data_IF_949898678553
#
_entry.id   IF_949898678553
#
_cell.length_a   1.000
_cell.length_b   1.000
_cell.length_c   1.000
_cell.angle_alpha   90.00
_cell.angle_beta   90.00
_cell.angle_gamma   90.00
#
_symmetry.space_group_name_H-M   'P 1'
#
loop_
_entity.id
_entity.type
_entity.pdbx_description
1 polymer ?
#
# COMPACT_ATOMS: atom_id res chain seq x y z
N UNK A 1 -20.55 34.95 15.98
CA UNK A 1 -19.91 35.61 14.64
C UNK A 1 -18.95 36.82 15.34
N UNK A 2 -17.73 36.52 14.79
CA UNK A 2 -16.60 37.68 14.94
C UNK A 2 -16.30 38.38 16.14
N UNK A 3 -14.90 38.76 16.71
CA UNK A 3 -13.79 38.44 16.15
C UNK A 3 -12.92 39.02 17.71
N UNK A 4 -11.62 38.33 17.74
CA UNK A 4 -10.62 38.49 17.34
C UNK A 4 -9.37 39.18 17.85
N UNK A 5 -8.23 38.81 18.84
CA UNK A 5 -7.05 39.01 18.89
C UNK A 5 -6.90 40.18 20.18
N UNK A 6 -5.58 39.55 20.84
CA UNK A 6 -4.34 40.03 21.08
C UNK A 6 -3.76 39.18 22.26
N UNK A 7 -2.76 38.32 21.97
CA UNK A 7 -1.36 38.85 22.10
C UNK A 7 -0.36 39.06 23.35
N UNK A 8 0.42 38.59 23.48
CA UNK A 8 2.02 38.37 24.59
C UNK A 8 2.37 37.60 25.01
N UNK A 9 3.63 36.60 24.58
CA UNK A 9 4.53 36.89 24.13
C UNK A 9 5.55 35.95 24.41
N UNK A 10 6.41 35.28 23.22
CA UNK A 10 7.92 35.97 22.28
C UNK A 10 8.71 34.77 23.63
N UNK A 11 9.33 33.91 22.86
CA UNK A 11 11.28 33.61 23.33
C UNK A 11 11.01 33.14 22.12
N UNK A 12 12.33 34.50 21.62
CA UNK A 12 13.14 34.50 20.27
C UNK A 12 14.22 33.48 20.26
N UNK A 13 14.65 32.89 19.18
CA UNK A 13 15.77 32.18 18.78
C UNK A 13 16.12 32.67 17.50
N UNK A 14 16.89 34.33 17.24
CA UNK A 14 17.72 34.33 16.30
C UNK A 14 18.67 33.47 16.03
N UNK A 15 18.16 32.32 14.56
CA UNK A 15 19.04 31.75 13.70
C UNK A 15 19.04 32.15 12.43
N UNK A 16 19.76 33.02 11.57
CA UNK A 16 20.00 32.74 9.92
C UNK A 16 19.48 31.72 9.13
N UNK A 17 18.75 32.55 8.21
CA UNK A 17 17.71 32.31 7.11
C UNK A 17 17.92 31.24 6.88
N UNK A 18 17.20 29.78 7.00
CA UNK A 18 16.96 28.59 6.55
C UNK A 18 15.60 28.69 5.95
N UNK A 19 15.88 28.74 4.02
CA UNK A 19 14.68 28.35 3.47
C UNK A 19 14.27 27.18 3.94
N UNK A 20 13.19 26.67 4.48
CA UNK A 20 12.15 25.89 4.85
C UNK A 20 12.02 25.39 3.47
N UNK A 21 12.20 23.93 2.83
CA UNK A 21 12.02 23.51 1.50
C UNK A 21 10.18 23.44 2.03
N UNK A 22 9.79 24.53 1.41
CA UNK A 22 7.91 24.54 1.41
C UNK A 22 7.80 23.50 0.15
N UNK A 23 7.66 21.88 0.73
CA UNK A 23 6.93 20.98 -0.49
C UNK A 23 5.54 21.57 -0.60
N UNK A 24 4.91 23.30 0.16
CA UNK A 24 3.88 23.29 -1.00
C UNK A 24 3.84 24.45 -1.84
N UNK A 25 4.35 23.45 -2.76
CA UNK A 25 4.07 23.79 -4.39
C UNK A 25 2.75 22.69 -4.56
N UNK A 26 1.59 23.82 -4.49
CA UNK A 26 0.08 23.20 -4.99
C UNK A 26 -0.09 21.84 -5.80
N UNK A 27 -0.38 20.97 -5.04
CA UNK A 27 -0.71 19.49 -5.52
C UNK A 27 -1.67 19.39 -5.94
N UNK A 28 -1.33 19.80 -7.74
CA UNK A 28 -2.28 19.17 -8.86
C UNK A 28 -2.46 17.93 -9.08
N UNK A 29 -2.78 17.12 -7.93
CA UNK A 29 -2.99 15.60 -8.38
C UNK A 29 -3.63 14.87 -9.60
N UNK A 30 -4.18 16.21 -10.09
CA UNK A 30 -4.75 15.10 -11.43
C UNK A 30 -4.20 15.27 -12.67
N UNK A 31 -2.66 15.98 -12.69
CA UNK A 31 -2.20 15.92 -13.99
C UNK A 31 -1.00 14.65 -13.82
N UNK A 32 -0.44 14.22 -12.89
CA UNK A 32 0.31 13.36 -12.88
C UNK A 32 -0.11 11.77 -13.02
N UNK A 33 -1.32 11.33 -12.28
CA UNK A 33 -2.15 10.16 -12.16
C UNK A 33 -2.71 10.26 -13.10
N UNK A 34 -3.52 11.14 -14.00
CA UNK A 34 -3.99 11.28 -15.62
C UNK A 34 -2.64 10.64 -16.69
N UNK A 35 -1.25 11.10 -16.50
CA UNK A 35 -0.24 10.69 -17.29
C UNK A 35 -0.03 9.34 -17.42
N UNK A 36 -0.28 8.83 -16.03
CA UNK A 36 0.27 7.36 -15.99
C UNK A 36 -0.37 6.37 -16.24
N UNK A 37 -2.00 7.12 -16.15
CA UNK A 37 -3.24 5.73 -15.93
C UNK A 37 -3.22 5.94 -17.76
N UNK A 38 -3.00 6.95 -18.93
CA UNK A 38 -2.94 6.62 -20.18
C UNK A 38 -2.09 5.85 -20.59
N UNK A 39 -0.79 5.48 -20.05
CA UNK A 39 0.21 4.70 -20.49
C UNK A 39 -0.03 3.23 -20.16
N UNK A 40 -0.81 2.78 -19.31
CA UNK A 40 -1.32 1.73 -18.20
C UNK A 40 -2.61 1.23 -19.96
N UNK A 41 -3.05 1.63 -20.05
CA UNK A 41 -4.05 1.66 -21.06
C UNK A 41 -4.14 1.71 -22.40
N UNK A 42 -2.27 2.03 -22.76
CA UNK A 42 -2.15 1.58 -24.11
C UNK A 42 -0.99 0.76 -24.28
N UNK A 43 -0.38 0.04 -23.11
CA UNK A 43 0.31 -0.82 -22.71
C UNK A 43 -0.68 -2.20 -22.74
N UNK A 44 -1.89 -2.39 -22.50
CA UNK A 44 -2.53 -3.31 -22.57
C UNK A 44 -3.34 -3.60 -23.80
N UNK A 45 -3.47 -2.73 -24.71
CA UNK A 45 -3.93 -2.87 -25.85
C UNK A 45 -3.41 -3.11 -27.41
N UNK A 46 -2.28 -3.58 -26.85
CA UNK A 46 -1.11 -3.80 -27.83
C UNK A 46 -0.39 -5.23 -27.78
N UNK A 47 -0.60 -6.33 -26.82
CA UNK A 47 -0.68 -7.71 -26.32
C UNK A 47 -1.87 -8.44 -26.79
N UNK A 48 -2.58 -8.40 -28.21
CA UNK A 48 -3.44 -9.40 -28.68
C UNK A 48 -3.52 -9.29 -30.02
N UNK A 49 -2.71 -9.37 -30.53
CA UNK A 49 -2.98 -9.87 -32.45
C UNK A 49 -1.69 -10.21 -33.01
N UNK A 50 -1.03 -11.19 -32.82
CA UNK A 50 -0.59 -11.58 -34.28
C UNK A 50 0.56 -13.18 -34.38
N UNK A 51 -0.55 -13.93 -35.06
CA UNK A 51 -0.63 -15.75 -35.46
C UNK A 51 -1.27 -16.25 -36.25
N UNK A 52 -1.15 -15.86 -37.43
CA UNK A 52 -0.74 -16.42 -38.62
C UNK A 52 -2.20 -17.19 -39.18
N UNK A 53 -2.99 -16.92 -40.37
CA UNK A 53 -3.50 -17.59 -41.31
C UNK A 53 -2.83 -18.47 -42.22
N UNK A 54 -2.40 -19.87 -41.92
CA UNK A 54 -1.85 -20.17 -43.38
C UNK A 54 -3.14 -21.21 -44.05
N UNK A 55 -3.13 -20.71 -45.38
CA UNK A 55 -4.10 -21.71 -45.85
C UNK A 55 -3.36 -22.60 -46.55
N UNK A 56 -3.63 -23.93 -46.66
CA UNK A 56 -3.77 -24.75 -47.75
C UNK A 56 -4.80 -25.97 -48.06
N UNK A 57 -5.24 -25.49 -49.22
CA UNK A 57 -6.36 -26.29 -49.88
C UNK A 57 -5.54 -27.01 -50.99
N UNK A 58 -5.34 -28.11 -50.89
CA UNK A 58 -5.74 -29.27 -52.53
C UNK A 58 -6.11 -30.41 -52.03
N UNK A 59 -6.52 -31.30 -53.19
CA UNK A 59 -7.04 -32.33 -52.97
C UNK A 59 -6.50 -33.51 -54.23
N UNK A 60 -6.60 -34.61 -54.05
CA UNK A 60 -7.00 -35.92 -54.49
C UNK A 60 -6.39 -37.36 -53.97
N UNK A 61 -7.28 -38.20 -53.60
CA UNK A 61 -7.42 -39.41 -53.98
C UNK A 61 -5.64 -40.68 -53.89
N UNK A 62 -6.42 -41.17 -52.86
CA UNK A 62 -6.76 -42.80 -53.77
C UNK A 62 -7.38 -43.62 -52.64
N UNK A 63 -8.42 -44.59 -52.42
CA UNK A 63 -9.02 -45.58 -52.35
C UNK A 63 -7.92 -46.58 -52.11
N UNK A 64 -8.11 -47.81 -50.93
CA UNK A 64 -8.22 -49.13 -51.05
C UNK A 64 -8.31 -49.67 -49.50
N UNK A 65 -9.14 -50.95 -49.46
CA UNK A 65 -9.94 -51.67 -48.58
C UNK A 65 -8.82 -52.26 -47.78
N UNK A 66 -8.77 -52.38 -46.60
CA UNK A 66 -8.81 -53.53 -45.87
C UNK A 66 -9.37 -53.76 -44.67
N UNK A 67 -10.37 -55.08 -44.45
CA UNK A 67 -10.84 -55.73 -44.12
C UNK A 67 -9.91 -56.61 -42.78
N UNK A 68 -10.48 -56.09 -41.16
CA UNK A 68 -10.38 -57.22 -40.37
C UNK A 68 -10.25 -57.34 -38.78
N UNK A 69 -11.34 -57.70 -37.99
CA UNK A 69 -11.94 -58.50 -36.79
C UNK A 69 -11.52 -57.63 -35.38
N UNK A 70 -12.31 -57.77 -34.48
CA UNK A 70 -12.11 -57.78 -33.26
C UNK A 70 -11.44 -57.09 -32.13
N UNK A 71 -11.67 -56.70 -30.95
CA UNK A 71 -12.92 -57.38 -29.89
C UNK A 71 -13.26 -56.22 -29.63
N UNK A 72 -14.45 -56.11 -28.21
CA UNK A 72 -14.79 -55.34 -27.36
C UNK A 72 -14.27 -55.38 -26.20
N UNK A 73 -14.19 -54.61 -25.50
CA UNK A 73 -13.78 -54.81 -24.00
C UNK A 73 -14.71 -53.79 -23.05
N UNK A 74 -15.22 -53.73 -22.16
CA UNK A 74 -16.27 -52.95 -21.93
C UNK A 74 -15.27 -52.34 -20.51
N UNK A 75 -15.80 -50.98 -20.10
CA UNK A 75 -14.71 -50.46 -19.29
C UNK A 75 -14.69 -50.58 -17.98
N UNK A 76 -14.17 -51.08 -17.45
CA UNK A 76 -14.16 -51.26 -16.07
C UNK A 76 -14.41 -49.87 -15.23
N UNK A 77 -14.86 -50.12 -14.10
CA UNK A 77 -14.97 -48.78 -13.28
C UNK A 77 -13.63 -48.69 -12.76
N UNK A 78 -13.30 -47.55 -12.38
CA UNK A 78 -12.26 -47.03 -11.22
C UNK A 78 -12.73 -46.85 -10.30
N UNK A 79 -12.38 -47.95 -9.08
CA UNK A 79 -12.65 -47.33 -7.56
C UNK A 79 -12.07 -46.09 -7.00
N UNK A 80 -11.82 -45.25 -7.45
CA UNK A 80 -11.20 -44.42 -6.54
C UNK A 80 -12.28 -43.01 -7.23
N UNK A 81 -13.27 -43.27 -6.58
CA UNK A 81 -14.47 -41.78 -7.10
C UNK A 81 -14.26 -41.64 -5.20
N UNK A 82 -13.21 -41.04 -4.85
CA UNK A 82 -13.05 -39.99 -3.57
C UNK A 82 -14.95 -39.82 -2.97
N UNK A 83 -15.16 -40.68 -1.62
CA UNK A 83 -16.25 -40.10 -1.28
C UNK A 83 -16.53 -38.64 -0.57
N UNK A 84 -17.17 -37.65 -0.90
CA UNK A 84 -17.43 -36.58 -0.13
C UNK A 84 -17.05 -36.45 1.31
N UNK A 85 -15.81 -35.53 1.48
CA UNK A 85 -15.67 -36.00 2.92
C UNK A 85 -16.43 -35.67 4.33
N UNK A 86 -16.95 -36.77 4.56
CA UNK A 86 -17.59 -37.02 5.67
C UNK A 86 -17.61 -35.64 7.00
N UNK A 87 -18.44 -34.89 6.51
CA UNK A 87 -18.46 -33.55 7.82
C UNK A 87 -18.54 -34.23 9.14
N UNK A 88 -18.04 -33.87 10.15
CA UNK A 88 -18.03 -34.90 11.80
C UNK A 88 -18.13 -33.53 12.65
N UNK A 89 -19.29 -32.37 12.48
CA UNK A 89 -19.72 -31.15 13.40
C UNK A 89 -21.28 -32.35 14.25
N UNK A 90 -20.97 -31.82 15.24
CA UNK A 90 -21.87 -32.17 16.14
C UNK A 90 -23.50 -31.15 15.95
N UNK A 91 -24.31 -31.19 16.77
CA UNK A 91 -25.46 -30.04 16.74
C UNK A 91 -25.21 -29.34 18.16
N UNK A 92 -24.47 -29.37 18.74
CA UNK A 92 -24.03 -28.50 19.30
C UNK A 92 -23.21 -27.42 18.90
N UNK A 93 -22.34 -27.78 17.99
CA UNK A 93 -21.52 -27.05 17.58
C UNK A 93 -21.94 -26.32 16.30
N UNK A 94 -22.89 -26.82 15.79
CA UNK A 94 -23.97 -26.18 14.50
C UNK A 94 -24.27 -24.99 15.62
N UNK A 95 -24.85 -25.10 16.60
CA UNK A 95 -25.73 -24.08 17.18
C UNK A 95 -24.85 -23.22 17.81
N UNK A 96 -23.80 -23.42 18.19
CA UNK A 96 -22.47 -22.13 18.69
C UNK A 96 -22.38 -21.69 17.75
N UNK A 97 -22.36 -22.35 16.29
CA UNK A 97 -21.76 -21.39 15.38
C UNK A 97 -22.93 -20.43 14.83
N UNK A 98 -23.99 -21.05 14.97
CA UNK A 98 -24.90 -20.01 14.68
C UNK A 98 -25.57 -18.77 15.67
N UNK A 99 -25.15 -19.36 16.66
CA UNK A 99 -24.99 -17.96 18.15
C UNK A 99 -23.77 -17.18 17.55
N UNK A 100 -22.82 -18.12 17.22
CA UNK A 100 -21.52 -16.93 17.22
C UNK A 100 -21.77 -16.01 15.90
N UNK A 101 -22.56 -16.31 14.61
CA UNK A 101 -22.84 -15.80 13.52
C UNK A 101 -23.54 -14.24 13.93
N UNK A 102 -24.99 -14.93 14.63
CA UNK A 102 -25.81 -13.57 14.91
C UNK A 102 -25.17 -12.21 15.80
N UNK A 103 -24.34 -12.66 16.62
CA UNK A 103 -23.67 -12.38 17.19
C UNK A 103 -22.65 -11.02 16.71
N UNK A 104 -21.81 -11.87 15.38
CA UNK A 104 -21.03 -11.28 14.44
C UNK A 104 -21.79 -10.00 13.45
N UNK A 105 -23.15 -10.67 13.12
CA UNK A 105 -24.36 -9.83 12.50
C UNK A 105 -24.35 -8.81 13.30
N UNK A 106 -24.82 -8.99 14.72
CA UNK A 106 -25.22 -7.81 15.28
C UNK A 106 -23.99 -6.41 15.45
N UNK A 107 -22.87 -6.83 15.84
CA UNK A 107 -21.78 -5.94 16.31
C UNK A 107 -21.42 -5.49 14.42
N UNK A 108 -21.83 -5.84 13.80
CA UNK A 108 -21.51 -5.42 11.85
C UNK A 108 -22.32 -4.68 11.25
N UNK A 109 -23.90 -5.09 11.95
CA UNK A 109 -24.79 -4.33 10.88
C UNK A 109 -24.94 -3.14 10.65
N UNK A 110 -23.40 -2.15 10.43
CA UNK A 110 -23.68 -0.98 10.13
C UNK A 110 -22.07 -0.85 8.94
N UNK A 111 -21.27 -1.70 9.05
CA UNK A 111 -19.76 -1.86 8.34
C UNK A 111 -20.04 -2.28 6.92
N UNK A 112 -21.42 -1.91 6.23
CA UNK A 112 -21.12 -2.14 4.85
C UNK A 112 -21.87 -1.15 4.07
N UNK A 113 -21.54 -0.96 2.92
CA UNK A 113 -22.18 0.17 1.83
C UNK A 113 -22.49 -0.22 0.28
N UNK A 114 -23.15 0.61 0.02
CA UNK A 114 -23.41 0.42 -1.08
C UNK A 114 -22.95 -0.31 -2.67
N UNK A 115 -21.50 0.05 -2.05
CA UNK A 115 -20.47 -0.82 -3.07
C UNK A 115 -20.57 -2.06 -2.81
N UNK A 116 -20.64 -2.78 -1.56
CA UNK A 116 -20.19 -4.10 -1.23
C UNK A 116 -21.81 -5.25 -2.37
N UNK A 117 -21.06 -6.18 -2.66
CA UNK A 117 -22.03 -7.27 -3.12
C UNK A 117 -22.62 -7.96 -1.89
N UNK A 118 -23.59 -8.72 -1.93
CA UNK A 118 -23.82 -9.82 -0.98
C UNK A 118 -22.39 -11.05 -0.79
N UNK A 119 -21.93 -11.32 -2.11
CA UNK A 119 -20.72 -12.20 -1.49
C UNK A 119 -19.90 -11.44 -0.94
N UNK A 120 -19.58 -9.97 -0.94
CA UNK A 120 -18.34 -9.20 -0.25
C UNK A 120 -18.87 -9.60 1.13
N UNK A 121 -19.66 -9.02 1.50
CA UNK A 121 -20.27 -9.10 2.86
C UNK A 121 -20.18 -10.88 3.23
N UNK A 122 -20.54 -12.25 3.09
CA UNK A 122 -20.29 -13.38 3.29
C UNK A 122 -18.92 -13.63 3.64
N UNK A 123 -18.20 -12.96 2.61
CA UNK A 123 -16.76 -13.10 2.76
C UNK A 123 -16.10 -12.44 3.69
N UNK A 124 -16.77 -11.47 4.30
CA UNK A 124 -16.02 -10.51 5.31
C UNK A 124 -16.58 -10.74 7.05
N UNK A 125 -17.64 -11.65 6.86
CA UNK A 125 -18.56 -12.20 7.83
C UNK A 125 -17.52 -13.28 8.09
N UNK A 126 -16.59 -14.29 7.19
CA UNK A 126 -15.96 -15.68 7.25
C UNK A 126 -14.55 -15.25 8.25
N UNK A 127 -14.19 -13.70 7.53
CA UNK A 127 -13.00 -13.10 8.29
C UNK A 127 -13.41 -12.90 9.64
N UNK A 128 -14.29 -11.97 10.38
CA UNK A 128 -14.93 -12.16 11.47
C UNK A 128 -15.22 -13.09 12.74
N UNK A 129 -15.51 -14.46 11.92
CA UNK A 129 -15.75 -15.35 12.42
C UNK A 129 -14.20 -16.18 12.62
N UNK A 130 -13.29 -16.03 11.73
CA UNK A 130 -12.46 -17.12 11.79
C UNK A 130 -12.08 -16.76 13.43
N UNK A 131 -12.27 -15.95 14.43
CA UNK A 131 -11.46 -15.91 15.72
C UNK A 131 -12.55 -16.21 16.93
N UNK A 132 -13.77 -17.00 16.27
CA UNK A 132 -14.77 -17.58 17.07
C UNK A 132 -14.58 -18.75 17.19
N UNK A 133 -14.07 -19.58 16.32
CA UNK A 133 -13.72 -21.23 16.61
C UNK A 133 -14.87 -21.80 15.59
N UNK A 134 -15.32 -21.07 15.28
CA UNK A 134 -16.55 -21.77 14.04
C UNK A 134 -15.82 -22.66 13.33
N UNK A 135 -15.95 -23.79 12.79
CA UNK A 135 -15.58 -25.29 11.93
C UNK A 135 -16.02 -24.62 10.88
N UNK A 136 -15.32 -25.02 9.64
CA UNK A 136 -15.86 -25.17 8.43
C UNK A 136 -16.17 -23.86 8.02
N UNK A 137 -15.77 -22.78 8.00
CA UNK A 137 -16.34 -21.41 7.77
C UNK A 137 -15.92 -21.11 5.93
N UNK A 138 -15.59 -22.25 5.06
CA UNK A 138 -15.95 -22.62 3.90
C UNK A 138 -17.74 -23.00 3.58
N UNK A 139 -17.87 -23.40 4.03
CA UNK A 139 -19.38 -23.76 4.27
C UNK A 139 -20.31 -22.63 4.60
N UNK A 140 -19.99 -21.87 4.92
CA UNK A 140 -20.84 -20.24 4.93
C UNK A 140 -20.59 -19.57 4.01
N UNK A 141 -21.88 -19.71 2.91
CA UNK A 141 -21.76 -19.42 1.58
C UNK A 141 -23.60 -18.43 1.50
N UNK A 142 -23.40 -17.72 0.28
CA UNK A 142 -25.27 -17.27 0.03
C UNK A 142 -25.91 -18.08 -0.51
N UNK A 143 -27.19 -18.36 0.16
CA UNK A 143 -27.77 -19.33 -0.08
C UNK A 143 -28.67 -19.46 -1.91
N UNK A 144 -28.49 -18.59 -2.21
CA UNK A 144 -28.38 -18.60 -3.57
C UNK A 144 -27.41 -18.20 -4.34
N UNK A 145 -26.78 -18.45 -4.78
CA UNK A 145 -25.23 -17.84 -5.70
C UNK A 145 -25.10 -17.37 -6.49
N UNK A 146 -26.44 -17.31 -7.42
CA UNK A 146 -26.63 -15.89 -8.69
C UNK A 146 -26.68 -14.58 -7.98
N UNK A 147 -26.84 -14.50 -7.05
CA UNK A 147 -27.18 -13.03 -6.10
C UNK A 147 -26.27 -12.76 -5.59
N UNK A 148 -24.25 -13.54 -5.67
CA UNK A 148 -23.24 -13.11 -5.39
C UNK A 148 -23.12 -11.76 -5.96
N UNK A 149 -23.73 -11.16 -6.94
CA UNK A 149 -23.19 -10.02 -7.78
C UNK A 149 -24.16 -8.61 -7.28
N UNK A 150 -25.14 -9.31 -6.44
CA UNK A 150 -26.08 -8.34 -6.13
C UNK A 150 -25.33 -7.01 -4.86
N UNK A 151 -25.34 -5.72 -5.32
CA UNK A 151 -24.75 -4.52 -5.09
C UNK A 151 -25.86 -4.21 -3.62
N UNK A 152 -25.47 -4.01 -2.29
CA UNK A 152 -26.49 -3.39 -1.38
C UNK A 152 -27.06 -2.32 -2.17
N UNK A 153 -28.20 -2.05 -1.42
CA UNK A 153 -28.91 -0.19 -2.19
C UNK A 153 -28.56 0.74 -0.51
N UNK A 154 -28.56 1.91 -1.01
CA UNK A 154 -28.26 2.59 0.40
C UNK A 154 -29.86 2.35 1.25
N UNK A 155 -29.93 1.98 2.21
CA UNK A 155 -30.93 1.86 3.04
C UNK A 155 -30.35 2.92 4.56
N UNK A 156 -31.06 2.95 5.40
CA UNK A 156 -31.51 3.41 6.76
C UNK A 156 -32.63 2.87 7.57
N UNK A 157 -32.75 1.73 7.82
CA UNK A 157 -33.69 0.45 8.55
C UNK A 157 -34.95 0.19 7.56
N UNK A 158 -34.65 0.33 6.14
CA UNK A 158 -35.80 -0.33 5.46
C UNK A 158 -36.15 -1.41 5.43
N UNK A 159 -34.92 -2.64 5.98
CA UNK A 159 -34.63 -4.05 5.66
C UNK A 159 -34.48 -4.67 4.43
N UNK A 160 -34.26 -3.74 3.21
CA UNK A 160 -33.85 -3.96 1.68
C UNK A 160 -32.95 -4.86 1.49
N UNK A 161 -32.57 -4.86 2.31
CA UNK A 161 -30.57 -5.57 1.64
C UNK A 161 -30.74 -6.86 2.41
N UNK A 162 -31.60 -8.04 2.29
CA UNK A 162 -31.94 -9.35 2.59
C UNK A 162 -31.03 -10.22 2.09
N UNK A 163 -29.84 -10.88 2.92
CA UNK A 163 -28.63 -11.45 2.23
C UNK A 163 -29.45 -13.31 3.56
N UNK A 164 -29.32 -13.94 2.43
CA UNK A 164 -29.92 -15.24 2.83
C UNK A 164 -28.52 -15.84 2.88
N UNK A 165 -27.98 -16.45 3.90
CA UNK A 165 -26.83 -17.06 4.09
C UNK A 165 -27.09 -18.47 4.58
N UNK A 166 -26.69 -19.96 4.12
CA UNK A 166 -26.21 -21.32 4.64
C UNK A 166 -25.00 -21.07 5.31
N UNK A 167 -25.06 -21.97 6.58
CA UNK A 167 -24.04 -22.66 7.12
C UNK A 167 -24.31 -24.16 7.13
N UNK A 168 -24.02 -24.67 6.69
CA UNK A 168 -24.04 -26.39 6.48
C UNK A 168 -25.94 -26.46 5.60
N UNK A 169 -26.43 -26.95 6.81
CA UNK A 169 -27.94 -27.38 6.71
C UNK A 169 -28.33 -26.13 7.67
N UNK A 170 -28.26 -25.09 8.36
CA UNK A 170 -28.39 -24.13 8.70
C UNK A 170 -28.85 -22.78 7.63
N UNK A 171 -30.01 -22.39 7.39
CA UNK A 171 -30.35 -20.96 6.69
C UNK A 171 -30.44 -19.46 8.01
N UNK A 172 -29.81 -18.41 7.55
CA UNK A 172 -29.80 -17.36 8.40
C UNK A 172 -29.80 -15.93 7.84
N UNK A 173 -30.90 -15.20 8.12
CA UNK A 173 -31.15 -13.77 6.85
C UNK A 173 -30.35 -13.08 7.95
N UNK A 174 -29.48 -12.23 7.07
CA UNK A 174 -28.52 -11.23 7.27
C UNK A 174 -29.55 -9.66 6.68
N UNK A 175 -29.02 -9.12 7.61
CA UNK A 175 -30.13 -7.57 7.23
C UNK A 175 -29.17 -6.07 7.88
N UNK A 176 -27.97 -5.84 7.12
CA UNK A 176 -27.84 -4.70 7.19
C UNK A 176 -28.52 -3.32 7.49
N UNK A 177 -28.20 -2.92 9.29
CA UNK A 177 -29.47 -1.84 9.50
C UNK A 177 -29.00 -0.47 8.86
N UNK A 178 -27.66 -0.28 8.23
CA UNK A 178 -27.71 0.69 7.68
C UNK A 178 -26.93 0.74 6.29
N UNK A 179 -27.26 0.85 5.35
CA UNK A 179 -26.20 1.10 3.78
C UNK A 179 -25.95 2.43 3.89
N UNK A 180 -24.49 3.17 4.01
CA UNK A 180 -24.51 4.77 3.09
C UNK A 180 -24.13 4.23 1.89
N UNK A 181 -24.39 5.23 1.29
CA UNK A 181 -23.80 5.46 0.00
C UNK A 181 -22.44 6.02 -0.14
N UNK A 182 -21.30 4.89 -0.60
CA UNK A 182 -20.02 5.26 -1.16
C UNK A 182 -18.73 5.52 0.47
N UNK A 183 -19.67 4.82 1.38
CA UNK A 183 -18.61 5.19 3.00
C UNK A 183 -19.34 3.96 3.78
N UNK A 184 -18.55 3.71 5.01
CA UNK A 184 -19.33 3.64 5.95
C UNK A 184 -18.32 4.02 7.38
N UNK A 185 -19.22 4.78 7.99
CA UNK A 185 -18.47 5.29 9.24
C UNK A 185 -17.87 4.81 10.27
N UNK A 186 -17.08 5.14 11.01
CA UNK A 186 -16.57 4.83 12.02
C UNK A 186 -17.20 4.91 13.34
N UNK A 187 -16.87 3.98 14.31
CA UNK A 187 -17.46 4.12 15.42
C UNK A 187 -16.38 3.78 16.71
N UNK A 188 -16.23 4.72 17.71
CA UNK A 188 -15.49 4.47 18.69
C UNK A 188 -15.97 4.22 20.54
N UNK A 189 -15.73 3.62 21.25
CA UNK A 189 -15.85 3.35 22.64
C UNK A 189 -14.66 3.84 23.56
N UNK A 190 -14.76 5.59 23.85
CA UNK A 190 -13.61 6.08 24.13
C UNK A 190 -12.76 6.28 23.19
N UNK A 191 -11.17 6.27 23.01
CA UNK A 191 -10.19 6.18 22.29
C UNK A 191 -9.65 4.44 21.69
N UNK A 192 -10.95 3.71 21.77
CA UNK A 192 -10.90 2.90 21.16
C UNK A 192 -11.95 2.52 19.59
N UNK A 193 -10.93 2.53 18.88
CA UNK A 193 -11.81 2.39 17.64
C UNK A 193 -12.82 0.37 17.55
N UNK A 194 -14.04 1.14 16.84
CA UNK A 194 -14.49 -0.58 17.15
C UNK A 194 -15.12 -0.87 15.88
N UNK A 195 -15.40 0.20 14.92
CA UNK A 195 -15.70 0.03 13.18
C UNK A 195 -14.92 0.68 12.48
N UNK A 196 -13.84 0.49 11.44
CA UNK A 196 -13.13 1.38 10.86
C UNK A 196 -14.62 1.99 9.71
N UNK A 197 -14.11 3.27 9.90
CA UNK A 197 -14.73 3.75 8.58
C UNK A 197 -13.99 3.73 6.90
N UNK A 198 -14.66 4.07 6.52
CA UNK A 198 -13.87 3.70 4.83
C UNK A 198 -14.84 4.45 3.79
N UNK A 199 -14.35 5.39 3.24
CA UNK A 199 -14.74 5.28 1.79
C UNK A 199 -14.22 5.20 0.66
N UNK A 200 -15.08 5.55 -0.82
CA UNK A 200 -14.85 4.77 -1.77
C UNK A 200 -14.50 5.97 -3.08
N UNK A 201 -13.78 6.51 -3.24
CA UNK A 201 -13.42 7.05 -4.47
C UNK A 201 -13.17 6.44 -5.61
N UNK A 202 -14.34 6.30 -6.47
CA UNK A 202 -14.93 6.38 -7.49
C UNK A 202 -13.91 6.46 -9.12
N UNK A 203 -13.52 7.44 -8.66
CA UNK A 203 -12.94 7.99 -10.15
C UNK A 203 -11.02 7.25 -9.68
N UNK A 204 -10.77 6.84 -8.98
CA UNK A 204 -9.43 6.60 -8.59
C UNK A 204 -9.40 4.43 -8.35
N UNK A 205 -10.49 3.88 -8.19
CA UNK A 205 -11.09 3.16 -7.67
C UNK A 205 -10.21 2.69 -6.32
N UNK A 206 -10.07 3.61 -5.59
CA UNK A 206 -9.31 3.63 -3.58
C UNK A 206 -10.84 3.31 -3.34
N UNK A 207 -10.72 2.43 -2.06
CA UNK A 207 -11.46 2.22 -1.04
C UNK A 207 -10.39 2.68 0.16
N UNK A 208 -10.38 3.70 0.89
CA UNK A 208 -9.58 4.33 1.78
C UNK A 208 -9.73 4.18 3.52
N UNK A 209 -9.34 4.15 4.31
CA UNK A 209 -9.88 4.22 5.75
C UNK A 209 -10.26 5.54 5.74
N UNK A 210 -10.73 6.20 7.25
CA UNK A 210 -10.93 7.48 7.39
C UNK A 210 -9.87 7.38 8.58
N UNK A 211 -8.96 8.76 8.33
CA UNK A 211 -8.30 9.24 9.52
C UNK A 211 -8.84 8.59 10.71
N UNK A 212 -7.92 8.02 10.77
CA UNK A 212 -8.47 7.87 12.93
C UNK A 212 -8.43 9.34 13.67
N UNK A 213 -9.05 8.96 14.89
CA UNK A 213 -8.98 10.03 16.17
C UNK A 213 -7.48 9.98 16.64
N UNK A 214 -6.57 10.84 16.82
CA UNK A 214 -5.23 11.31 17.01
C UNK A 214 -4.99 10.18 18.51
N UNK A 215 -5.73 10.74 19.33
CA UNK A 215 -6.15 9.60 20.49
C UNK A 215 -6.21 8.22 20.45
N UNK A 216 -6.17 7.41 19.21
CA UNK A 216 -6.99 5.93 19.29
C UNK A 216 -5.81 5.19 19.50
N UNK A 217 -5.96 3.97 21.00
CA UNK A 217 -5.23 3.26 21.32
C UNK A 217 -5.28 1.62 20.92
N UNK A 218 -6.55 1.37 20.17
CA UNK A 218 -7.12 0.14 20.07
C UNK A 218 -8.08 -0.03 18.18
N UNK A 219 -7.53 -0.67 17.36
CA UNK A 219 -8.29 -0.66 16.84
C UNK A 219 -8.94 -2.11 16.70
N UNK A 220 -9.79 -2.16 15.46
CA UNK A 220 -10.40 -3.95 15.24
C UNK A 220 -9.52 -4.57 14.51
N UNK A 221 -9.91 -5.97 15.42
CA UNK A 221 -8.21 -7.12 14.87
C UNK A 221 -8.22 -7.37 13.35
N UNK A 222 -9.50 -6.85 12.48
CA UNK A 222 -9.42 -7.52 11.12
C UNK A 222 -9.81 -6.01 9.64
N UNK A 223 -9.11 -5.93 9.17
CA UNK A 223 -9.09 -5.20 8.60
C UNK A 223 -10.29 -5.35 7.41
N UNK A 224 -11.30 -4.65 7.10
CA UNK A 224 -12.30 -5.09 5.89
C UNK A 224 -11.39 -5.14 4.47
N UNK A 225 -11.72 -6.28 3.93
CA UNK A 225 -11.45 -7.08 2.90
C UNK A 225 -11.23 -5.75 1.84
N UNK A 226 -12.47 -4.97 1.24
CA UNK A 226 -12.44 -4.44 0.16
C UNK A 226 -11.39 -2.78 0.36
N UNK A 227 -10.68 -2.42 1.46
CA UNK A 227 -9.68 -1.10 1.99
C UNK A 227 -8.45 -2.13 0.82
N UNK A 228 -8.02 -1.37 0.43
CA UNK A 228 -6.69 -0.83 -0.78
C UNK A 228 -6.07 0.16 -0.23
N UNK A 229 -6.46 0.78 0.61
CA UNK A 229 -5.51 1.98 1.31
C UNK A 229 -5.73 2.58 2.31
N UNK A 230 -4.51 2.69 2.93
CA UNK A 230 -4.27 3.56 4.07
C UNK A 230 -3.91 4.65 4.24
N UNK A 231 -3.94 5.66 3.39
CA UNK A 231 -3.71 6.80 2.86
C UNK A 231 -4.20 7.82 4.10
N UNK A 232 -3.72 8.34 4.85
CA UNK A 232 -3.59 9.48 5.61
C UNK A 232 -4.25 8.94 6.90
N UNK A 233 -4.41 7.12 6.88
CA UNK A 233 -5.43 6.57 8.41
C UNK A 233 -5.00 6.93 9.42
N UNK A 234 -3.29 6.96 9.82
CA UNK A 234 -3.04 7.40 11.34
C UNK A 234 -2.31 8.56 11.30
N UNK A 235 -2.04 9.30 10.54
CA UNK A 235 -1.74 10.83 10.45
C UNK A 235 -1.99 11.82 11.70
N UNK A 236 -0.74 12.35 12.19
CA UNK A 236 -1.15 12.98 13.82
C UNK A 236 -1.42 11.91 15.16
N UNK A 237 -1.43 10.68 14.96
CA UNK A 237 -1.32 9.37 15.61
C UNK A 237 -0.27 9.72 17.18
N UNK A 238 -0.91 10.31 18.05
CA UNK A 238 -0.08 10.35 19.51
C UNK A 238 0.25 9.27 20.23
N UNK A 239 -0.16 8.14 20.06
CA UNK A 239 0.16 6.88 20.30
C UNK A 239 1.43 5.92 20.06
N UNK A 240 2.03 5.68 20.82
CA UNK A 240 3.09 4.76 20.33
C UNK A 240 3.14 3.33 19.63
N UNK A 241 2.18 3.01 20.27
CA UNK A 241 1.50 1.43 19.60
C UNK A 241 -0.02 1.84 19.82
N UNK A 242 -0.98 0.76 18.65
CA UNK A 242 -2.47 0.24 18.62
C UNK A 242 -2.49 -0.70 18.64
N UNK A 243 -2.94 -0.77 19.63
CA UNK A 243 -3.26 -2.42 19.95
C UNK A 243 -4.31 -2.92 18.55
N UNK A 244 -3.86 -4.17 18.03
CA UNK A 244 -4.65 -5.23 17.16
C UNK A 244 -3.56 -4.79 15.51
N UNK A 245 -3.44 -3.56 15.76
CA UNK A 245 -2.73 -3.36 14.33
C UNK A 245 -1.54 -4.33 13.79
N UNK A 246 -1.18 -4.80 14.18
CA UNK A 246 -0.17 -5.83 14.08
C UNK A 246 -1.09 -7.16 13.26
N UNK A 247 -2.41 -7.10 13.33
CA UNK A 247 -3.12 -8.40 13.32
C UNK A 247 -3.79 -7.93 11.79
N UNK A 248 -3.59 -6.74 11.32
CA UNK A 248 -4.45 -6.85 10.02
C UNK A 248 -3.61 -7.26 8.96
N UNK A 249 -4.50 -7.82 8.47
CA UNK A 249 -4.05 -8.10 7.01
C UNK A 249 -4.07 -7.52 5.45
N UNK A 250 -3.16 -6.81 5.59
CA UNK A 250 -2.43 -5.83 4.73
C UNK A 250 -2.53 -6.45 2.93
N UNK A 251 -2.88 -7.49 2.80
CA UNK A 251 -2.18 -7.82 1.32
C UNK A 251 -2.61 -7.39 0.15
N UNK A 252 -4.06 -6.24 0.35
CA UNK A 252 -4.85 -5.95 -0.20
C UNK A 252 -4.41 -4.26 -0.50
N UNK A 253 -3.57 -3.88 0.45
CA UNK A 253 -3.57 -2.32 0.14
C UNK A 253 -2.00 -2.31 -0.98
N UNK A 254 -2.79 -0.74 -1.47
CA UNK A 254 -1.48 -0.86 -2.67
C UNK A 254 -1.21 0.75 -2.21
N UNK A 255 -1.72 1.62 -1.49
CA UNK A 255 -1.57 3.01 -1.05
C UNK A 255 -1.63 3.44 -0.01
N UNK A 256 -0.46 3.49 0.49
CA UNK A 256 0.01 4.16 1.92
C UNK A 256 0.59 5.81 2.29
N UNK A 257 -0.23 6.36 1.20
CA UNK A 257 0.35 8.14 1.56
C UNK A 257 0.05 8.63 2.90
N UNK A 258 1.02 8.87 3.25
CA UNK A 258 1.07 10.12 4.74
C UNK A 258 -0.02 9.11 5.91
N UNK A 259 0.60 7.76 5.91
CA UNK A 259 -0.23 6.44 6.41
C UNK A 259 0.09 6.75 8.41
N UNK A 260 1.49 7.19 8.64
CA UNK A 260 1.99 7.56 9.31
C UNK A 260 2.27 8.96 9.75
N UNK A 261 2.38 9.43 8.68
CA UNK A 261 2.62 11.08 8.85
C UNK A 261 2.75 12.12 10.71
N UNK A 262 3.54 12.77 10.61
CA UNK A 262 3.61 13.59 12.24
C UNK A 262 3.19 12.93 13.02
N UNK A 263 3.35 11.38 13.05
CA UNK A 263 3.48 10.26 14.29
C UNK A 263 4.25 10.01 15.44
N UNK A 264 4.18 11.52 16.14
CA UNK A 264 5.67 11.84 16.81
C UNK A 264 5.84 11.06 17.77
N UNK A 265 5.26 10.11 18.19
CA UNK A 265 5.56 9.06 19.37
C UNK A 265 5.49 7.43 19.11
N UNK A 266 4.94 7.32 17.34
CA UNK A 266 4.42 6.27 17.02
C UNK A 266 5.96 5.30 16.45
N UNK A 267 6.19 3.81 17.57
CA UNK A 267 7.30 3.11 17.23
C UNK A 267 6.94 1.33 17.47
N UNK A 268 5.72 1.22 17.22
CA UNK A 268 5.06 0.08 16.89
C UNK A 268 5.69 -1.14 15.47
N UNK A 269 6.42 -1.99 16.10
CA UNK A 269 6.24 -3.14 14.45
C UNK A 269 5.44 -3.28 14.08
N UNK A 270 5.63 -2.52 12.69
CA UNK A 270 4.80 -3.29 11.25
C UNK A 270 5.02 -4.35 10.54
N UNK A 271 6.26 -5.47 10.74
CA UNK A 271 6.47 -6.62 10.48
C UNK A 271 5.89 -7.66 9.48
N UNK A 272 4.61 -7.56 10.84
CA UNK A 272 3.85 -8.21 10.26
C UNK A 272 2.89 -7.77 8.90
N UNK A 273 3.16 -7.27 8.31
CA UNK A 273 2.17 -6.27 7.39
C UNK A 273 2.90 -6.99 6.03
N UNK A 274 1.80 -7.51 5.34
CA UNK A 274 2.00 -7.42 3.74
C UNK A 274 2.10 -6.61 2.91
N UNK A 275 3.54 -6.49 2.35
CA UNK A 275 3.48 -4.92 1.43
C UNK A 275 3.66 -5.12 -0.15
N UNK A 276 3.53 -6.74 -0.39
CA UNK A 276 3.90 -7.01 -1.68
C UNK A 276 2.86 -6.29 -2.91
N UNK A 277 1.79 -5.53 -2.24
CA UNK A 277 0.69 -5.39 -3.17
C UNK A 277 0.80 -3.37 -3.08
N UNK A 278 1.96 -2.93 -2.31
CA UNK A 278 1.94 -1.37 -2.34
C UNK A 278 2.87 -1.46 -3.87
N UNK A 279 1.89 -0.14 -4.09
CA UNK A 279 2.72 0.55 -5.17
C UNK A 279 2.86 2.29 -4.64
N UNK A 280 2.77 2.92 -3.87
CA UNK A 280 2.64 4.34 -3.07
C UNK A 280 3.17 4.00 -2.13
N UNK A 281 4.00 4.61 -1.16
CA UNK A 281 4.70 4.80 0.01
C UNK A 281 4.71 6.03 0.46
N UNK A 282 5.12 6.89 -0.38
CA UNK A 282 4.88 8.42 -0.49
C UNK A 282 4.70 9.03 1.06
N UNK A 283 5.20 9.56 1.62
CA UNK A 283 5.41 10.41 3.19
C UNK A 283 5.31 9.49 4.21
N UNK A 284 4.71 8.40 3.87
CA UNK A 284 4.53 7.05 5.33
C UNK A 284 5.13 7.70 6.31
N UNK A 285 6.33 7.90 6.62
CA UNK A 285 6.76 8.26 8.17
C UNK A 285 7.10 9.33 8.18
N UNK A 286 6.74 10.14 6.99
CA UNK A 286 7.18 11.77 7.32
C UNK A 286 6.77 12.45 8.81
N UNK A 287 7.82 13.15 9.07
CA UNK A 287 7.76 13.51 10.66
C UNK A 287 7.35 12.56 11.44
N UNK A 288 7.87 11.14 11.34
CA UNK A 288 7.96 10.56 12.54
C UNK A 288 8.76 9.89 13.56
N UNK A 289 8.99 11.05 14.22
CA UNK A 289 9.86 11.77 15.65
C UNK A 289 10.64 10.36 16.26
N UNK A 290 9.88 9.54 16.23
CA UNK A 290 10.53 8.38 17.44
C UNK A 290 10.60 6.95 16.58
N UNK A 291 10.11 7.35 15.17
CA UNK A 291 9.84 6.13 14.53
C UNK A 291 11.18 5.21 14.04
N UNK A 292 11.91 3.83 14.61
CA UNK A 292 12.96 3.23 14.31
C UNK A 292 12.96 1.50 14.12
N UNK A 293 11.76 1.24 13.59
CA UNK A 293 11.29 -0.08 13.25
C UNK A 293 12.39 -0.60 12.40
N UNK A 294 12.84 -1.60 12.29
CA UNK A 294 13.77 -2.60 11.09
C UNK A 294 12.01 -2.89 10.48
N UNK A 295 12.12 -2.52 8.84
CA UNK A 295 11.27 -2.97 8.10
C UNK A 295 11.71 -3.93 6.91
N UNK A 296 12.89 -4.56 7.30
CA UNK A 296 13.90 -5.56 6.09
C UNK A 296 12.65 -6.81 6.09
N UNK A 297 11.26 -7.14 6.69
CA UNK A 297 10.71 -8.17 6.05
C UNK A 297 9.57 -7.77 5.20
N UNK A 298 9.62 -5.90 4.55
CA UNK A 298 8.39 -6.01 3.74
C UNK A 298 8.72 -6.29 2.24
N UNK A 299 8.02 -6.43 1.20
CA UNK A 299 8.31 -6.42 0.22
C UNK A 299 7.70 -5.09 -0.85
N UNK A 300 9.42 -4.43 -1.39
CA UNK A 300 8.93 -3.20 -2.02
C UNK A 300 8.92 -3.32 -3.08
N UNK A 301 8.97 -4.62 -3.95
CA UNK A 301 9.13 -5.06 -5.57
C UNK A 301 8.00 -4.45 -6.59
N UNK A 302 7.16 -3.95 -5.94
CA UNK A 302 6.29 -3.53 -6.71
C UNK A 302 6.17 -2.03 -6.22
N UNK A 303 6.54 -1.52 -5.41
CA UNK A 303 6.67 0.43 -4.79
C UNK A 303 7.10 1.14 -5.81
N UNK A 304 6.37 2.12 -6.61
CA UNK A 304 7.00 3.04 -7.76
C UNK A 304 7.44 4.43 -7.00
N UNK A 305 6.31 4.92 -6.10
CA UNK A 305 6.67 5.96 -5.45
C UNK A 305 6.99 6.08 -4.18
N UNK A 306 8.22 6.49 -3.21
CA UNK A 306 8.63 6.52 -2.02
C UNK A 306 9.35 8.16 -1.93
N UNK A 307 8.42 8.84 -2.62
CA UNK A 307 9.01 10.43 -2.46
C UNK A 307 8.74 10.43 -0.49
N UNK A 308 9.48 11.14 0.39
CA UNK A 308 9.46 11.71 1.33
C UNK A 308 9.31 10.48 2.63
N UNK A 309 9.64 9.82 2.38
CA UNK A 309 9.24 8.39 3.29
C UNK A 309 9.17 8.42 5.02
N UNK A 310 10.63 8.61 4.79
CA UNK A 310 11.31 9.18 6.22
C UNK A 310 11.70 10.92 5.83
N UNK A 311 10.67 11.75 5.33
CA UNK A 311 11.30 12.65 5.56
C UNK A 311 10.96 13.32 6.88
N UNK A 312 12.11 14.18 7.20
CA UNK A 312 12.08 14.47 8.71
C UNK A 312 11.69 13.64 9.78
N UNK A 313 11.98 12.07 10.02
CA UNK A 313 12.00 11.12 10.62
C UNK A 313 13.61 10.93 11.26
N UNK A 314 13.09 11.80 12.41
CA UNK A 314 14.59 12.37 12.66
C UNK A 314 15.42 11.09 13.43
N UNK A 315 14.77 10.41 14.17
CA UNK A 315 15.44 8.73 15.02
C UNK A 315 15.34 7.57 14.33
N UNK A 316 15.33 7.75 13.22
CA UNK A 316 15.00 6.36 12.22
C UNK A 316 16.16 6.19 11.35
N UNK A 317 16.41 4.68 11.65
CA UNK A 317 17.79 3.87 11.31
C UNK A 317 17.22 2.33 11.18
N UNK A 318 16.20 1.97 11.14
CA UNK A 318 15.79 0.93 11.14
C UNK A 318 15.99 -0.10 9.87
N UNK A 319 16.69 -1.29 9.92
CA UNK A 319 17.00 -2.01 8.96
C UNK A 319 16.14 -1.88 7.35
N UNK A 320 16.10 -1.48 6.60
CA UNK A 320 15.48 -1.58 5.17
C UNK A 320 16.33 -2.33 4.04
N UNK A 321 18.18 -3.10 4.40
CA UNK A 321 19.13 -3.28 3.14
C UNK A 321 18.62 -4.00 2.18
N UNK A 322 17.51 -4.80 2.28
CA UNK A 322 16.64 -6.22 1.56
C UNK A 322 15.81 -5.48 0.81
N UNK A 323 15.21 -4.27 0.98
CA UNK A 323 14.57 -3.28 -0.15
C UNK A 323 14.45 -4.18 -1.42
N UNK A 324 13.76 -3.94 -1.91
CA UNK A 324 13.98 -4.37 -3.76
C UNK A 324 13.33 -2.72 -4.29
N UNK A 325 14.36 -2.08 -4.67
CA UNK A 325 13.80 -0.82 -5.19
C UNK A 325 13.92 -0.67 -6.49
N UNK A 326 14.40 -1.67 -7.19
CA UNK A 326 14.34 -1.71 -9.06
C UNK A 326 12.92 -0.71 -9.78
N UNK A 327 11.86 -1.02 -9.05
CA UNK A 327 10.88 -0.73 -9.41
C UNK A 327 10.30 0.97 -9.59
N UNK A 328 11.13 1.40 -8.35
CA UNK A 328 10.90 2.75 -7.81
C UNK A 328 11.41 3.52 -8.98
N UNK A 329 10.16 4.83 -9.28
CA UNK A 329 10.52 6.29 -9.79
C UNK A 329 11.27 7.08 -8.95
N UNK A 330 10.28 7.40 -8.11
CA UNK A 330 10.84 8.69 -7.50
C UNK A 330 11.27 8.50 -5.75
N UNK A 331 12.47 8.74 -5.60
CA UNK A 331 12.78 8.63 -4.05
C UNK A 331 13.40 10.46 -3.47
N UNK A 332 12.33 11.44 -4.59
CA UNK A 332 13.24 12.72 -3.81
C UNK A 332 12.28 12.62 -1.86
N UNK A 333 13.61 13.46 -1.46
CA UNK A 333 13.21 14.00 -0.13
C UNK A 333 13.10 12.70 0.93
N UNK A 334 13.36 11.40 0.39
CA UNK A 334 13.23 9.78 1.15
C UNK A 334 13.61 10.25 2.51
N UNK A 335 14.76 10.89 2.38
CA UNK A 335 15.50 10.56 4.34
C UNK A 335 15.98 12.28 4.41
N UNK A 336 15.11 13.12 3.69
CA UNK A 336 15.43 14.48 4.19
C UNK A 336 15.36 14.57 6.14
N UNK A 337 16.34 15.02 6.40
CA UNK A 337 16.05 15.24 8.05
C UNK A 337 15.79 14.73 8.55
N UNK A 338 16.44 12.89 8.13
CA UNK A 338 16.73 11.85 8.69
C UNK A 338 18.10 11.70 9.61
N UNK A 339 17.91 12.47 10.87
CA UNK A 339 19.35 12.96 11.39
C UNK A 339 20.55 11.64 11.94
N UNK A 340 19.61 10.36 12.05
CA UNK A 340 20.68 9.05 12.86
C UNK A 340 20.41 8.51 11.65
N UNK A 341 20.06 8.74 10.17
CA UNK A 341 19.86 7.40 9.44
C UNK A 341 21.41 6.96 8.73
N UNK A 342 21.54 6.03 8.59
CA UNK A 342 23.25 5.38 8.32
C UNK A 342 23.24 3.84 7.76
N UNK A 343 21.73 3.45 7.37
CA UNK A 343 21.78 2.04 7.08
C UNK A 343 22.72 1.77 5.39
N UNK A 344 23.11 0.41 5.28
CA UNK A 344 23.64 0.27 3.92
C UNK A 344 22.59 -0.46 2.67
N UNK A 345 23.18 0.48 2.34
CA UNK A 345 22.07 0.55 0.71
C UNK A 345 22.63 0.52 -0.70
N UNK A 346 23.68 -0.72 -0.46
CA UNK A 346 24.80 -0.64 -1.68
C UNK A 346 23.75 -1.90 -2.67
N UNK A 347 23.39 -2.32 -1.81
CA UNK A 347 22.29 -3.41 -3.38
C UNK A 347 21.38 -3.26 -3.74
N UNK A 348 21.13 -1.52 -3.33
CA UNK A 348 20.17 -1.03 -4.08
C UNK A 348 20.00 -0.84 -5.52
N UNK A 349 19.27 -0.96 -6.57
CA UNK A 349 19.00 -1.39 -7.84
C UNK A 349 18.39 0.12 -8.42
N UNK A 350 18.94 1.36 -8.26
CA UNK A 350 18.09 2.98 -8.37
C UNK A 350 18.14 2.99 -9.78
N UNK A 351 18.04 1.94 -11.07
CA UNK A 351 18.39 2.12 -12.35
C UNK A 351 17.00 2.60 -13.27
N UNK A 352 15.92 2.49 -12.44
CA UNK A 352 14.67 3.53 -12.60
C UNK A 352 14.34 4.51 -12.21
N UNK A 353 15.10 5.33 -11.18
CA UNK A 353 14.45 5.76 -10.46
C UNK A 353 15.26 7.60 -11.51
N UNK A 354 13.88 8.41 -11.21
CA UNK A 354 14.20 9.57 -11.77
C UNK A 354 14.04 10.88 -11.53
N UNK A 355 13.71 10.41 -10.22
CA UNK A 355 13.90 12.05 -9.31
C UNK A 355 15.09 11.63 -7.84
N UNK A 356 15.85 12.38 -7.63
CA UNK A 356 16.60 11.91 -6.30
C UNK A 356 16.59 13.44 -5.60
N UNK A 357 15.89 14.81 -6.18
CA UNK A 357 16.02 15.87 -5.23
C UNK A 357 16.17 15.90 -4.06
N UNK A 358 17.02 16.23 -2.91
CA UNK A 358 16.87 15.95 -1.58
C UNK A 358 16.88 15.03 -0.96
N UNK A 359 17.55 13.66 -1.57
CA UNK A 359 17.13 12.32 -0.61
C UNK A 359 17.67 12.45 0.14
N UNK A 360 18.94 12.51 0.39
CA UNK A 360 20.08 12.67 1.95
C UNK A 360 20.09 14.40 2.47
N UNK A 361 19.50 15.35 1.67
CA UNK A 361 19.87 16.67 2.39
C UNK A 361 19.29 16.46 4.33
N UNK A 362 19.60 17.31 5.37
CA UNK A 362 20.37 17.68 6.57
C UNK A 362 20.52 16.17 7.25
N UNK A 363 20.84 15.11 6.42
CA UNK A 363 21.19 14.11 7.21
C UNK A 363 23.12 14.33 8.07
N UNK A 364 22.65 14.18 9.53
CA UNK A 364 23.38 14.41 10.38
C UNK A 364 24.68 13.17 10.20
N UNK A 365 24.33 11.98 9.85
CA UNK A 365 25.59 10.90 10.21
C UNK A 365 25.38 10.00 8.90
N UNK A 366 24.44 10.05 7.89
CA UNK A 366 24.76 9.13 6.86
C UNK A 366 25.49 9.18 5.95
N UNK A 367 26.61 7.69 5.53
CA UNK A 367 27.63 7.48 4.74
C UNK A 367 27.78 6.49 4.51
N UNK A 368 27.00 5.55 3.90
CA UNK A 368 26.80 4.16 3.57
C UNK A 368 27.64 4.47 2.19
N UNK A 369 28.15 3.67 1.46
CA UNK A 369 29.02 3.20 0.50
C UNK A 369 27.71 3.23 -0.66
N UNK A 370 27.10 4.28 -1.47
CA UNK A 370 26.28 3.98 -2.65
C UNK A 370 26.92 4.58 -3.92
N UNK A 371 28.83 4.24 -4.05
CA UNK A 371 29.51 4.80 -5.10
C UNK A 371 28.68 3.17 -6.58
N UNK A 372 28.00 2.48 -6.33
CA UNK A 372 27.58 1.76 -6.82
C UNK A 372 26.24 1.47 -7.62
N UNK A 373 25.43 2.91 -7.18
CA UNK A 373 24.18 3.05 -7.63
C UNK A 373 24.52 3.43 -9.09
N UNK A 374 23.08 3.43 -9.83
CA UNK A 374 23.28 3.54 -11.37
C UNK A 374 21.97 4.27 -11.23
N UNK A 375 22.39 5.61 -11.73
CA UNK A 375 21.08 6.60 -12.47
C UNK A 375 20.88 7.05 -14.00
N UNK A 376 21.27 6.64 -14.36
CA UNK A 376 21.14 6.61 -16.14
C UNK A 376 19.09 7.40 -16.40
N UNK A 377 18.40 7.22 -15.59
CA UNK A 377 17.42 7.86 -15.77
C UNK A 377 17.68 9.68 -14.89
N UNK A 378 18.30 9.37 -14.04
CA UNK A 378 17.75 10.48 -13.12
C UNK A 378 17.88 12.07 -13.53
N UNK A 379 16.81 12.94 -13.55
CA UNK A 379 16.66 13.61 -14.20
C UNK A 379 16.80 15.31 -13.34
N UNK A 380 17.02 15.27 -11.88
CA UNK A 380 16.65 16.05 -10.90
C UNK A 380 17.61 15.29 -9.79
N UNK A 381 18.56 16.61 -8.83
CA UNK A 381 19.64 15.84 -8.04
C UNK A 381 19.52 17.35 -6.91
N UNK A 382 18.92 18.00 -7.55
CA UNK A 382 18.73 19.38 -6.75
C UNK A 382 18.86 19.21 -5.04
N UNK A 383 19.29 19.83 -4.27
CA UNK A 383 19.97 19.47 -2.49
C UNK A 383 20.02 17.87 -2.42
N UNK A 384 20.60 16.94 -3.05
CA UNK A 384 20.94 15.50 -2.67
C UNK A 384 21.51 15.39 -1.50
N UNK A 385 22.62 16.42 -0.85
CA UNK A 385 23.20 16.49 0.01
C UNK A 385 23.49 17.19 0.68
N UNK A 386 22.60 18.02 0.38
CA UNK A 386 22.35 19.61 1.00
C UNK A 386 22.74 19.69 2.57
N UNK A 387 23.56 20.12 3.57
CA UNK A 387 24.06 19.90 4.65
C UNK A 387 24.06 19.00 5.34
N UNK A 388 24.67 17.23 4.45
CA UNK A 388 24.94 16.17 4.70
C UNK A 388 26.08 16.42 5.35
N UNK A 389 26.23 16.10 6.94
CA UNK A 389 27.24 16.34 7.39
C UNK A 389 28.61 15.59 8.03
N UNK A 390 28.06 14.28 7.72
CA UNK A 390 28.65 12.91 7.32
C UNK A 390 29.45 12.33 5.94
N UNK A 391 28.60 12.68 5.35
CA UNK A 391 28.55 12.75 3.62
C UNK A 391 30.10 12.68 2.80
N UNK A 392 30.74 11.32 2.81
CA UNK A 392 31.79 11.67 2.20
C UNK A 392 32.55 10.62 0.92
N UNK A 393 31.34 9.56 0.28
CA UNK A 393 31.43 8.66 -0.42
C UNK A 393 31.57 9.49 -1.84
N UNK A 394 32.48 8.31 -2.74
CA UNK A 394 32.85 8.66 -4.04
C UNK A 394 31.62 8.78 -4.97
N UNK A 395 31.66 9.39 -5.61
CA UNK A 395 30.28 8.93 -6.42
C UNK A 395 30.94 9.57 -8.43
N UNK A 396 31.88 9.40 -8.71
CA UNK A 396 32.50 9.31 -9.90
C UNK A 396 31.52 8.61 -10.86
N UNK A 397 31.59 7.51 -10.56
CA UNK A 397 30.52 6.31 -10.98
C UNK A 397 29.01 6.36 -11.28
N UNK A 398 28.61 7.66 -11.11
CA UNK A 398 27.34 7.80 -11.27
C UNK A 398 26.72 8.26 -12.92
N UNK A 399 26.48 7.70 -13.38
CA UNK A 399 25.69 8.15 -14.58
C UNK A 399 24.88 9.55 -14.77
N UNK A 400 25.12 10.76 -15.32
CA UNK A 400 24.23 11.93 -14.81
C UNK A 400 23.99 12.63 -16.26
N UNK A 401 24.08 11.76 -17.40
CA UNK A 401 23.97 12.57 -18.83
C UNK A 401 22.76 13.08 -18.47
N UNK A 402 21.27 12.09 -18.01
CA UNK A 402 20.36 12.75 -18.10
C UNK A 402 19.70 13.93 -16.92
N UNK A 403 20.95 14.49 -16.24
CA UNK A 403 20.46 14.96 -14.78
C UNK A 403 20.20 16.85 -15.72
N UNK A 404 19.41 17.28 -15.73
CA UNK A 404 19.24 18.86 -15.97
C UNK A 404 19.32 19.77 -14.94
N UNK A 405 19.81 19.34 -13.70
CA UNK A 405 19.06 20.48 -12.32
C UNK A 405 19.79 19.72 -11.54
N UNK A 406 20.96 20.50 -10.64
CA UNK A 406 21.34 19.99 -9.49
C UNK A 406 21.67 21.17 -8.58
N UNK A 407 21.40 22.16 -8.46
CA UNK A 407 21.42 22.91 -7.89
C UNK A 407 21.14 23.18 -6.34
N UNK A 408 22.22 23.35 -5.23
CA UNK A 408 22.93 23.28 -4.06
C UNK A 408 22.89 21.89 -3.98
N UNK A 409 23.44 20.85 -4.76
CA UNK A 409 23.48 19.71 -4.69
C UNK A 409 24.61 19.21 -3.28
N UNK A 410 25.42 19.66 -2.76
CA UNK A 410 25.75 19.28 -1.70
C UNK A 410 26.46 20.77 -1.07
N UNK A 411 25.57 21.59 -1.05
CA UNK A 411 25.62 23.17 0.14
C UNK A 411 25.64 22.90 1.43
N UNK A 412 26.76 23.18 2.06
CA UNK A 412 27.14 23.05 3.83
C UNK A 412 27.68 21.59 3.74
N UNK A 413 27.89 20.55 3.02
CA UNK A 413 28.07 19.59 2.92
C UNK A 413 29.78 19.85 2.17
N UNK A 414 30.51 20.40 1.24
CA UNK A 414 31.56 20.77 0.33
C UNK A 414 32.93 20.43 1.39
N UNK A 415 33.06 20.39 2.25
CA UNK A 415 34.55 19.87 2.71
C UNK A 415 34.94 18.42 2.70
N UNK A 416 33.22 17.79 2.39
CA UNK A 416 33.41 16.28 2.67
C UNK A 416 33.22 15.90 1.36
N UNK A 417 32.34 16.26 0.47
CA UNK A 417 32.38 16.10 -1.03
C UNK A 417 33.14 17.16 -1.68
N UNK A 418 34.05 16.86 -2.19
CA UNK A 418 35.18 17.41 -2.80
C UNK A 418 34.70 17.31 -4.12
N UNK A 419 35.63 18.00 -4.88
CA UNK A 419 35.41 18.32 -6.52
C UNK A 419 35.57 16.57 -7.38
N UNK A 420 36.67 16.43 -6.55
CA UNK A 420 37.18 14.60 -7.11
C UNK A 420 36.08 13.55 -6.56
N UNK A 421 35.36 13.54 -5.99
CA UNK A 421 34.19 12.16 -5.63
C UNK A 421 32.88 13.11 -6.08
N UNK A 422 32.58 14.31 -6.91
CA UNK A 422 31.50 14.17 -7.70
C UNK A 422 31.17 13.65 -9.61
N UNK A 423 30.14 13.43 -9.66
CA UNK A 423 30.17 12.73 -10.50
C UNK A 423 30.14 13.63 -11.82
N UNK A 424 30.70 13.27 -12.93
CA UNK A 424 30.86 13.82 -14.34
C UNK A 424 29.94 14.69 -14.96
N UNK A 425 29.35 15.82 -13.99
CA UNK A 425 27.78 16.41 -14.48
C UNK A 425 28.62 17.41 -15.90
N UNK A 426 27.84 17.99 -16.42
CA UNK A 426 27.95 18.97 -17.90
C UNK A 426 28.68 20.22 -16.85
N UNK A 427 29.21 21.04 -17.90
CA UNK A 427 29.65 22.02 -17.13
C UNK A 427 29.10 23.09 -16.97
N UNK A 428 27.73 23.16 -17.73
CA UNK A 428 27.02 24.08 -17.10
C UNK A 428 26.26 23.90 -15.61
N UNK A 429 25.50 22.40 -15.07
CA UNK A 429 25.48 21.59 -14.03
C UNK A 429 26.56 22.01 -13.17
N UNK A 430 27.67 21.48 -13.30
CA UNK A 430 28.91 22.01 -12.73
C UNK A 430 28.95 23.31 -12.17
N UNK A 431 28.26 24.30 -12.71
CA UNK A 431 28.58 26.03 -12.24
C UNK A 431 27.78 26.21 -11.37
N UNK A 432 26.51 25.44 -11.94
CA UNK A 432 24.91 25.94 -10.29
C UNK A 432 25.35 25.29 -9.07
N UNK A 433 26.48 23.74 -9.20
CA UNK A 433 26.19 23.39 -8.03
C UNK A 433 27.67 24.11 -7.21
N UNK A 434 29.09 24.75 -7.59
CA UNK A 434 29.38 25.27 -6.93
C UNK A 434 29.19 26.70 -6.49
N UNK A 435 27.74 27.36 -7.41
CA UNK A 435 27.53 28.97 -6.66
C UNK A 435 26.82 28.72 -5.58
N UNK A 436 27.76 29.39 -5.01
CA UNK A 436 27.63 29.84 -3.43
C UNK A 436 26.36 30.74 -2.93
#
# INVERSE_FOLDING_TARGET
MKHLLKIISSLTILSTGVLAVSCTRRIDNNKVIKNNISRENKDKNNRDNKGKEEKNNEINKDKDMDQSNHTENEPQDDPNVTQPEKIEITEEEKNNAVAALKKVFKEQEEAFADFHTYQDVVDQMRVYLGDSGVKYLDKLKLANSSEQNIKLKPDNDKKQNKININYLDRNIEFVPKIVLKDEVKEKYSDNKLVQIGYKWDKSVGKITIKKVDKNTIQVPKHLPLKINSLDMGFKDLLSSEVKNLDKWDTKNIKWMTETFSDTVNFNQSLNSWNTSSVANMSLMFAGAKKFNQDLNSWDTSNVKEMMGLFWEADTFNGNISNWNVKSVETMSSMFAGAKKFNQDLSKWDTSNVENMEGMFSETDVFNSNISKWKTPKVTTMKQMFQKAKAFNQNLNSWDVKKVTHAENFRTGAESNITDDKLPKFEDYILKEIKKK
#
